data_IF_558074030763
#
_entry.id   IF_558074030763
#
_cell.length_a   1.000
_cell.length_b   1.000
_cell.length_c   1.000
_cell.angle_alpha   90.00
_cell.angle_beta   90.00
_cell.angle_gamma   90.00
#
_symmetry.space_group_name_H-M   'P 1'
#
loop_
_entity.id
_entity.type
_entity.pdbx_description
1 polymer ?
#
# COMPACT_ATOMS: atom_id res chain seq x y z
N UNK A 1 22.18 -4.86 2.99
CA UNK A 1 20.55 -4.50 2.24
C UNK A 1 20.28 -3.01 2.04
N UNK A 2 19.90 -2.66 3.78
CA UNK A 2 19.59 -1.01 3.71
C UNK A 2 20.38 -0.24 3.26
N UNK A 3 21.81 0.20 3.59
CA UNK A 3 22.59 0.36 2.67
C UNK A 3 22.87 0.82 1.09
N UNK A 4 22.31 -0.65 0.53
CA UNK A 4 22.43 -0.94 -0.96
C UNK A 4 21.29 0.26 -1.79
N UNK A 5 19.90 0.39 -0.83
CA UNK A 5 18.93 0.97 -1.45
C UNK A 5 19.25 2.19 -0.92
N UNK A 6 19.50 2.87 -0.18
CA UNK A 6 20.33 4.55 -0.35
C UNK A 6 21.32 4.74 -0.99
N UNK A 7 22.09 3.93 -1.22
CA UNK A 7 22.97 4.34 -2.63
C UNK A 7 22.34 3.92 -3.87
N UNK A 8 21.14 3.60 -3.87
CA UNK A 8 20.55 4.19 -5.42
C UNK A 8 19.06 4.99 -5.14
N UNK A 9 19.51 6.32 -4.20
CA UNK A 9 18.19 7.03 -4.05
C UNK A 9 17.42 6.82 -3.63
N UNK A 10 16.61 5.09 -3.56
CA UNK A 10 15.49 5.28 -2.70
C UNK A 10 15.72 5.56 -1.59
N UNK A 11 14.45 6.38 -0.90
CA UNK A 11 14.41 6.74 0.49
C UNK A 11 13.61 5.47 1.05
N UNK A 12 14.42 5.07 2.19
CA UNK A 12 14.04 4.63 3.26
C UNK A 12 13.38 5.68 4.10
N UNK A 13 12.75 5.83 4.80
CA UNK A 13 12.00 6.68 6.18
C UNK A 13 11.58 5.65 7.17
N UNK A 14 12.34 6.16 7.93
CA UNK A 14 11.98 5.23 9.32
C UNK A 14 10.81 6.20 9.68
N UNK A 15 9.80 5.74 10.48
CA UNK A 15 9.06 6.36 11.28
C UNK A 15 9.37 6.43 12.50
N UNK A 16 9.54 7.93 13.02
CA UNK A 16 10.40 7.78 14.31
C UNK A 16 9.75 7.74 15.71
N UNK A 17 8.61 7.93 14.94
CA UNK A 17 7.66 7.82 16.29
C UNK A 17 6.42 6.89 16.12
N UNK A 18 6.48 5.51 16.33
CA UNK A 18 5.14 4.35 16.39
C UNK A 18 4.21 5.47 17.52
N UNK A 19 3.04 5.87 17.11
CA UNK A 19 1.73 6.05 17.34
C UNK A 19 1.54 5.34 18.80
N UNK A 20 2.39 5.48 20.37
CA UNK A 20 2.09 4.78 21.39
C UNK A 20 0.48 4.71 21.85
N UNK A 21 -0.24 4.80 21.36
CA UNK A 21 -2.12 4.17 21.41
C UNK A 21 -2.27 2.70 21.10
N UNK A 22 -2.32 2.01 22.13
CA UNK A 22 -3.07 0.20 21.59
C UNK A 22 -1.99 -0.45 20.78
N UNK A 23 -0.86 -1.24 22.00
CA UNK A 23 -0.64 -2.12 21.43
C UNK A 23 -0.47 -3.29 22.99
N UNK A 24 -1.94 -3.50 23.85
CA UNK A 24 -2.33 -4.54 24.30
C UNK A 24 -1.98 -5.68 23.40
N UNK A 25 -1.32 -5.80 22.66
CA UNK A 25 -1.02 -7.33 20.92
C UNK A 25 -0.76 -8.23 21.82
N UNK A 26 -2.19 -9.37 22.01
CA UNK A 26 -1.72 -10.53 21.72
C UNK A 26 -0.21 -10.41 20.82
N UNK A 27 0.41 -11.29 21.69
CA UNK A 27 2.07 -11.53 20.43
C UNK A 27 1.41 -13.19 19.32
N UNK A 28 1.10 -12.46 18.10
CA UNK A 28 1.00 -13.01 17.15
C UNK A 28 1.93 -14.46 17.41
N UNK A 29 1.55 -15.97 18.18
CA UNK A 29 2.77 -16.99 18.38
C UNK A 29 3.43 -17.77 16.99
N UNK A 30 2.53 -17.48 15.85
CA UNK A 30 2.85 -17.98 14.91
C UNK A 30 3.41 -16.75 13.64
N UNK A 31 4.14 -16.06 13.97
CA UNK A 31 5.25 -15.55 13.17
C UNK A 31 5.88 -16.59 12.15
N UNK A 32 5.61 -17.76 11.90
CA UNK A 32 6.31 -18.63 11.51
C UNK A 32 6.81 -18.20 9.48
N UNK A 33 5.85 -17.00 9.42
CA UNK A 33 6.39 -16.72 7.84
C UNK A 33 6.58 -14.61 8.37
N UNK A 34 7.66 -14.69 8.90
CA UNK A 34 8.63 -13.39 8.90
C UNK A 34 9.41 -13.10 7.29
N UNK A 35 8.29 -12.34 6.57
CA UNK A 35 8.95 -12.38 5.50
C UNK A 35 10.00 -11.76 5.28
N UNK A 36 10.99 -12.41 4.48
CA UNK A 36 12.73 -12.04 4.45
C UNK A 36 13.09 -12.39 3.31
N UNK A 37 12.97 -11.41 2.00
CA UNK A 37 13.61 -11.55 0.99
C UNK A 37 15.09 -11.36 0.74
N UNK A 38 15.35 -12.66 0.43
CA UNK A 38 16.60 -13.35 0.78
C UNK A 38 17.89 -12.30 -0.44
N UNK A 39 17.22 -11.48 -1.85
CA UNK A 39 17.58 -10.76 -2.89
C UNK A 39 17.03 -10.04 -3.59
N UNK A 40 17.18 -8.61 -3.57
CA UNK A 40 16.99 -8.04 -4.57
C UNK A 40 15.70 -8.49 -5.98
N UNK A 41 16.60 -9.22 -6.81
CA UNK A 41 15.70 -9.80 -7.56
C UNK A 41 14.55 -10.54 -7.14
N UNK A 42 14.66 -11.78 -5.81
CA UNK A 42 13.21 -11.59 -5.52
C UNK A 42 11.90 -10.72 -5.28
N UNK A 43 12.36 -9.67 -4.64
CA UNK A 43 11.79 -8.43 -4.29
C UNK A 43 10.55 -8.00 -5.75
N UNK A 44 12.16 -7.79 -6.45
CA UNK A 44 11.57 -6.86 -7.93
C UNK A 44 10.70 -8.14 -8.73
N UNK A 45 10.77 -9.36 -8.48
CA UNK A 45 10.19 -10.50 -9.18
C UNK A 45 8.72 -10.48 -9.05
N UNK A 46 8.18 -10.68 -7.53
CA UNK A 46 7.16 -10.26 -6.53
C UNK A 46 6.52 -8.97 -7.22
N UNK A 47 7.25 -8.11 -6.70
CA UNK A 47 6.37 -6.55 -7.34
C UNK A 47 5.86 -6.80 -8.82
N UNK A 48 6.81 -7.43 -10.10
CA UNK A 48 6.42 -7.63 -11.16
C UNK A 48 5.26 -8.24 -11.54
N UNK A 49 4.90 -9.27 -10.15
CA UNK A 49 3.73 -10.42 -10.12
C UNK A 49 2.31 -9.57 -9.24
N UNK A 50 2.41 -8.65 -8.90
CA UNK A 50 1.56 -7.75 -8.32
C UNK A 50 0.13 -7.76 -9.17
N UNK A 51 -0.79 -8.46 -8.92
CA UNK A 51 -1.90 -7.83 -9.54
C UNK A 51 -2.67 -6.61 -9.81
N UNK A 52 -2.43 -5.48 -8.95
CA UNK A 52 -2.78 -4.30 -8.74
C UNK A 52 -1.56 -3.38 -9.20
N UNK A 53 -2.12 -2.90 -10.17
CA UNK A 53 -1.32 -1.46 -10.66
C UNK A 53 -1.33 -0.15 -10.39
N UNK A 54 -0.68 1.08 -10.12
CA UNK A 54 -0.94 2.44 -10.20
C UNK A 54 -0.84 3.34 -10.87
N UNK A 55 -0.98 4.12 -11.59
CA UNK A 55 -0.66 5.15 -12.62
C UNK A 55 -0.92 6.18 -12.16
N UNK A 56 0.07 6.93 -11.58
CA UNK A 56 0.27 8.14 -11.05
C UNK A 56 0.26 9.32 -12.37
N UNK A 57 -1.40 9.97 -12.10
CA UNK A 57 -1.48 11.10 -12.87
C UNK A 57 -0.38 11.99 -12.35
N UNK A 58 -0.09 12.40 -11.04
CA UNK A 58 0.80 13.37 -10.82
C UNK A 58 2.05 13.25 -10.64
N UNK A 59 3.33 14.10 -10.32
CA UNK A 59 4.31 12.92 -9.67
C UNK A 59 4.45 13.02 -8.44
N UNK A 60 3.55 11.90 -7.85
CA UNK A 60 3.62 11.45 -6.55
C UNK A 60 4.44 10.89 -5.72
N UNK A 61 5.12 10.83 -4.59
CA UNK A 61 5.81 9.85 -3.84
C UNK A 61 4.47 8.63 -3.23
N UNK A 62 4.64 7.51 -3.80
CA UNK A 62 3.52 6.92 -3.10
C UNK A 62 4.34 5.54 -2.42
N UNK A 63 3.80 5.16 -1.16
CA UNK A 63 4.00 3.78 -1.25
C UNK A 63 3.00 2.57 -0.60
N UNK A 64 2.84 1.72 -0.51
CA UNK A 64 1.83 0.75 -0.95
C UNK A 64 2.36 -0.69 -0.01
N UNK A 65 1.63 -1.46 0.38
CA UNK A 65 1.18 -2.36 1.46
C UNK A 65 0.17 -3.23 0.93
N UNK A 66 0.34 -4.32 0.52
CA UNK A 66 -0.48 -5.24 0.21
C UNK A 66 -0.95 -6.37 1.66
N UNK A 67 -1.99 -6.82 1.75
CA UNK A 67 -2.42 -7.51 2.81
C UNK A 67 -3.82 -8.69 2.51
N UNK A 68 -3.09 -9.68 2.72
CA UNK A 68 -4.43 -10.80 2.36
C UNK A 68 -4.97 -11.23 3.45
N UNK A 69 -6.89 -11.37 3.74
CA UNK A 69 -7.33 -12.05 4.59
C UNK A 69 -8.07 -13.35 3.42
N UNK A 70 -8.88 -13.65 3.58
CA UNK A 70 -9.62 -14.96 3.63
C UNK A 70 -10.31 -14.45 3.00
N UNK A 71 -11.13 -13.68 2.36
CA UNK A 71 -12.03 -13.34 1.99
C UNK A 71 -11.64 -11.64 1.00
N UNK A 72 -10.46 -11.40 1.13
CA UNK A 72 -9.92 -9.57 0.68
C UNK A 72 -8.96 -9.74 0.42
N UNK A 73 -8.83 -8.77 -0.13
CA UNK A 73 -7.20 -8.69 -1.19
C UNK A 73 -7.21 -6.74 -0.79
N UNK A 74 -6.50 -6.47 0.61
CA UNK A 74 -6.38 -5.10 0.98
C UNK A 74 -4.78 -4.64 0.53
N UNK A 75 -5.11 -3.50 -0.41
CA UNK A 75 -4.30 -2.59 -0.34
C UNK A 75 -4.03 -1.42 0.58
N UNK A 76 -2.74 -0.66 1.20
CA UNK A 76 -2.92 0.33 2.05
C UNK A 76 -1.77 1.39 0.78
N UNK A 77 -2.19 2.14 0.31
CA UNK A 77 -1.68 3.47 -0.18
C UNK A 77 -1.51 4.67 0.59
N UNK A 78 -0.15 5.02 0.20
CA UNK A 78 0.36 6.47 1.35
C UNK A 78 1.20 7.62 0.11
N UNK A 79 0.11 8.30 0.49
CA UNK A 79 0.80 9.69 -0.59
C UNK A 79 1.88 10.49 0.72
N UNK A 80 3.16 10.63 0.58
CA UNK A 80 4.51 10.87 1.15
C UNK A 80 4.56 12.35 0.78
N UNK A 81 3.93 12.68 -0.30
CA UNK A 81 4.19 14.33 -1.00
C UNK A 81 3.50 15.18 -0.22
N UNK A 82 3.86 16.37 -0.43
CA UNK A 82 3.00 17.71 -0.05
C UNK A 82 2.05 17.98 -0.95
N UNK A 83 1.77 17.56 -1.74
CA UNK A 83 0.74 17.76 -2.97
C UNK A 83 -0.40 16.49 -2.99
N UNK A 84 -1.26 16.87 -3.21
CA UNK A 84 -2.20 15.60 -3.37
C UNK A 84 -1.99 14.91 -4.16
N UNK A 85 -2.32 13.89 -4.41
CA UNK A 85 -1.50 12.19 -5.86
C UNK A 85 -3.55 12.01 -6.10
N UNK A 86 -3.21 12.35 -7.45
CA UNK A 86 -4.38 11.79 -8.36
C UNK A 86 -3.82 9.84 -8.81
N UNK A 87 -4.22 9.23 -8.81
CA UNK A 87 -3.83 7.64 -9.00
C UNK A 87 -5.17 6.69 -9.63
N UNK A 88 -5.01 6.25 -11.13
CA UNK A 88 -5.49 5.54 -11.60
C UNK A 88 -5.17 3.91 -10.82
N UNK A 89 -6.58 3.37 -10.33
CA UNK A 89 -6.76 2.06 -9.64
C UNK A 89 -6.56 1.22 -10.94
N UNK A 90 -5.55 0.22 -11.28
CA UNK A 90 -5.87 -0.58 -12.05
C UNK A 90 -5.91 -2.28 -11.67
N UNK A 91 -6.85 -3.02 -11.57
CA UNK A 91 -6.79 -4.27 -10.99
C UNK A 91 -6.91 -5.91 -12.35
N UNK A 92 -5.87 -6.69 -12.35
CA UNK A 92 -6.43 -7.43 -13.22
C UNK A 92 -7.52 -8.62 -13.33
N UNK A 93 -7.83 -8.57 -11.90
CA UNK A 93 -8.86 -9.41 -11.42
C UNK A 93 -10.57 -9.26 -11.39
N UNK A 94 -10.26 -7.63 -10.78
CA UNK A 94 -11.68 -6.97 -10.62
C UNK A 94 -12.16 -6.08 -11.12
N UNK A 95 -13.13 -5.39 -11.00
CA UNK A 95 -13.75 -4.16 -11.91
C UNK A 95 -13.82 -2.84 -11.14
N UNK A 96 -14.13 -2.97 -9.74
CA UNK A 96 -14.04 -1.88 -8.76
C UNK A 96 -13.51 -2.60 -7.82
N UNK A 97 -13.10 -1.28 -6.70
CA UNK A 97 -12.98 -1.31 -5.70
C UNK A 97 -13.46 -0.50 -4.46
N UNK A 98 -13.62 -0.92 -3.27
CA UNK A 98 -13.67 0.11 -2.07
C UNK A 98 -12.99 1.20 -1.43
N UNK A 99 -12.97 2.07 -1.56
CA UNK A 99 -11.81 2.96 -1.06
C UNK A 99 -12.44 3.18 0.29
N UNK A 100 -11.62 3.41 1.35
CA UNK A 100 -11.56 3.58 2.92
C UNK A 100 -10.70 5.13 3.09
N UNK A 101 -11.61 6.04 3.41
CA UNK A 101 -10.60 7.04 3.64
C UNK A 101 -10.69 6.65 5.26
N UNK A 102 -9.24 6.57 6.06
CA UNK A 102 -9.89 6.49 7.62
C UNK A 102 -9.28 8.61 7.85
N UNK A 103 -8.80 8.96 7.04
CA UNK A 103 -8.97 10.82 7.64
C UNK A 103 -10.48 11.36 7.68
N UNK A 104 -11.66 10.70 7.17
CA UNK A 104 -12.76 11.14 7.05
C UNK A 104 -13.66 10.17 7.67
N UNK A 105 -13.13 8.82 7.55
CA UNK A 105 -14.05 7.76 8.09
C UNK A 105 -15.35 7.51 6.95
N UNK A 106 -14.86 8.19 5.27
CA UNK A 106 -15.63 7.49 4.09
C UNK A 106 -15.38 6.30 3.65
N UNK A 107 -16.11 5.77 2.91
CA UNK A 107 -16.37 4.29 2.09
C UNK A 107 -16.50 4.90 0.68
N UNK A 108 -16.05 5.31 -0.21
CA UNK A 108 -16.33 4.77 -1.66
C UNK A 108 -16.05 3.41 -2.31
N UNK A 109 -17.26 3.41 -3.37
CA UNK A 109 -16.96 2.28 -4.08
C UNK A 109 -16.26 2.93 -5.82
N UNK A 110 -14.93 2.82 -6.23
CA UNK A 110 -14.51 3.22 -7.58
C UNK A 110 -14.41 2.24 -8.64
N UNK A 111 -14.27 2.46 -9.99
CA UNK A 111 -14.28 1.52 -10.78
C UNK A 111 -13.12 1.71 -11.29
N UNK A 112 -12.18 0.40 -11.73
CA UNK A 112 -10.86 0.46 -12.23
C UNK A 112 -10.79 1.17 -13.70
N UNK A 113 -9.55 1.84 -13.92
CA UNK A 113 -9.41 2.77 -14.70
C UNK A 113 -9.66 4.19 -14.55
N UNK A 114 -10.14 4.43 -13.47
CA UNK A 114 -10.91 5.62 -12.67
C UNK A 114 -9.71 6.02 -12.17
N UNK A 115 -9.39 7.87 -11.73
CA UNK A 115 -8.85 8.39 -10.46
C UNK A 115 -9.13 8.47 -9.51
N UNK A 116 -8.51 7.84 -8.45
CA UNK A 116 -8.79 8.45 -7.25
C UNK A 116 -7.92 9.23 -6.40
N UNK A 117 -8.38 10.47 -6.02
CA UNK A 117 -7.74 11.88 -5.28
C UNK A 117 -7.08 11.08 -3.65
N UNK A 118 -5.84 10.98 -3.44
CA UNK A 118 -5.04 10.95 -1.91
C UNK A 118 -4.45 11.77 -1.60
N UNK A 119 -5.18 12.57 -0.45
CA UNK A 119 -4.96 14.09 0.18
C UNK A 119 -3.02 13.77 0.80
N UNK A 120 -2.58 15.05 -0.03
CA UNK A 120 -1.07 15.03 0.79
C UNK A 120 -0.82 14.50 2.20
N UNK A 121 0.47 13.72 2.23
CA UNK A 121 0.76 12.89 3.81
C UNK A 121 -0.14 12.15 4.10
N UNK A 122 -1.37 11.55 3.46
CA UNK A 122 -2.35 10.99 3.87
C UNK A 122 -2.48 9.40 3.05
N UNK A 123 -3.14 8.39 3.66
CA UNK A 123 -3.25 7.25 2.88
C UNK A 123 -4.88 6.70 3.18
N UNK A 124 -4.82 5.61 2.20
CA UNK A 124 -6.03 5.09 1.92
C UNK A 124 -6.08 3.41 1.70
N UNK A 125 -6.88 2.81 2.54
CA UNK A 125 -7.18 1.15 2.05
C UNK A 125 -8.27 1.03 0.64
N UNK A 126 -7.43 0.29 -0.45
CA UNK A 126 -8.50 -0.40 -1.54
C UNK A 126 -8.63 -1.35 -1.26
N UNK A 127 -9.83 -1.71 -1.49
CA UNK A 127 -10.11 -2.97 -0.78
C UNK A 127 -10.99 -3.99 -1.80
N UNK A 128 -10.70 -5.04 -2.00
CA UNK A 128 -10.95 -5.83 -3.35
C UNK A 128 -11.71 -7.14 -2.29
N UNK A 129 -12.80 -7.20 -2.40
CA UNK A 129 -13.80 -8.38 -1.90
C UNK A 129 -13.76 -9.75 -3.07
N UNK A 130 -13.08 -11.21 -2.63
CA UNK A 130 -12.95 -12.22 -3.05
C UNK A 130 -14.32 -12.78 -2.69
N UNK A 131 -14.68 -13.38 -3.95
CA UNK A 131 -16.10 -14.09 -3.39
C UNK A 131 -15.72 -15.75 -3.56
#
# INVERSE_FOLDING_TARGET
>A
ALSALQQQGIPVLFLDETPSYALTGRTLTNAQNEFRASSLDEILNMLQKMPMSLQTVTDARLVKAKFLSENREIWFIQNLSEADAAVALNHAAYTSAEIWDPSTGSVSEEAMGHGIRIPALRGVFVVFHTI
#
